data_IF_254535329422
#
_entry.id   IF_254535329422
#
_cell.length_a   1.000
_cell.length_b   1.000
_cell.length_c   1.000
_cell.angle_alpha   90.00
_cell.angle_beta   90.00
_cell.angle_gamma   90.00
#
_symmetry.space_group_name_H-M   'P 1'
#
loop_
_entity.id
_entity.type
_entity.pdbx_description
1 polymer ?
#
# COMPACT_ATOMS: atom_id res chain seq x y z
N UNK A 1 -47.18 -21.19 -24.47
CA UNK A 1 -46.51 -22.20 -23.31
C UNK A 1 -45.28 -22.71 -23.83
N UNK A 2 -45.36 -23.51 -25.08
CA UNK A 2 -44.49 -24.23 -25.54
C UNK A 2 -43.31 -23.08 -26.07
N UNK A 3 -43.38 -21.95 -26.53
CA UNK A 3 -41.91 -20.96 -26.90
C UNK A 3 -41.41 -20.49 -25.84
N UNK A 4 -42.57 -20.41 -24.62
CA UNK A 4 -41.89 -19.70 -23.54
C UNK A 4 -40.94 -21.05 -22.71
N UNK A 5 -41.50 -22.40 -22.39
CA UNK A 5 -40.73 -23.26 -21.98
C UNK A 5 -39.34 -23.57 -23.12
N UNK A 6 -39.35 -23.44 -24.22
CA UNK A 6 -37.91 -23.82 -24.77
C UNK A 6 -36.94 -22.25 -24.65
N UNK A 7 -37.50 -20.91 -24.63
CA UNK A 7 -36.11 -20.00 -24.33
C UNK A 7 -35.71 -20.28 -22.67
N UNK A 8 -36.36 -20.84 -21.55
CA UNK A 8 -35.72 -21.32 -20.71
C UNK A 8 -35.14 -22.31 -20.14
N UNK A 9 -35.48 -23.14 -20.89
CA UNK A 9 -34.59 -23.91 -21.41
C UNK A 9 -33.11 -23.86 -22.17
N UNK A 10 -33.20 -22.99 -23.21
CA UNK A 10 -31.88 -22.42 -23.57
C UNK A 10 -31.04 -21.96 -22.58
N UNK A 11 -31.59 -20.87 -21.80
CA UNK A 11 -30.96 -20.17 -20.73
C UNK A 11 -30.66 -21.08 -20.00
N UNK A 12 -31.54 -21.82 -19.03
CA UNK A 12 -30.74 -23.04 -17.81
C UNK A 12 -29.12 -23.46 -18.68
N UNK A 13 -29.80 -24.04 -20.47
CA UNK A 13 -28.29 -25.09 -20.70
C UNK A 13 -27.11 -23.71 -21.02
N UNK A 14 -27.61 -22.68 -21.48
CA UNK A 14 -26.54 -21.98 -21.22
C UNK A 14 -25.51 -21.43 -19.88
N UNK A 15 -26.30 -20.90 -19.21
CA UNK A 15 -25.67 -21.01 -17.50
C UNK A 15 -24.82 -22.47 -17.36
N UNK A 16 -25.45 -23.35 -17.27
CA UNK A 16 -24.80 -24.83 -17.23
C UNK A 16 -23.57 -24.85 -18.04
N UNK A 17 -23.69 -24.38 -19.47
CA UNK A 17 -22.26 -24.62 -20.52
C UNK A 17 -21.25 -23.51 -19.61
N UNK A 18 -21.99 -22.60 -19.23
CA UNK A 18 -20.71 -21.55 -18.45
C UNK A 18 -20.31 -21.94 -17.32
N UNK A 19 -21.01 -22.28 -16.49
CA UNK A 19 -20.11 -23.00 -15.15
C UNK A 19 -19.82 -24.30 -15.58
N UNK A 20 -19.72 -25.16 -16.51
CA UNK A 20 -18.76 -26.08 -16.74
C UNK A 20 -17.25 -25.73 -17.29
N UNK A 21 -17.56 -24.41 -18.48
CA UNK A 21 -15.97 -23.84 -18.71
C UNK A 21 -15.70 -23.11 -17.84
N UNK A 22 -16.23 -22.66 -16.96
CA UNK A 22 -15.29 -21.64 -15.54
C UNK A 22 -15.04 -22.90 -14.86
N UNK A 23 -15.59 -24.06 -14.35
CA UNK A 23 -15.25 -24.93 -13.40
C UNK A 23 -13.72 -25.86 -14.36
N UNK A 24 -14.35 -26.22 -15.37
CA UNK A 24 -13.02 -26.62 -16.28
C UNK A 24 -11.53 -25.74 -16.29
N UNK A 25 -11.60 -24.58 -16.66
CA UNK A 25 -10.37 -23.72 -16.48
C UNK A 25 -10.06 -23.49 -15.14
N UNK A 26 -10.64 -23.87 -14.20
CA UNK A 26 -10.36 -23.67 -12.66
C UNK A 26 -9.82 -25.13 -12.68
N UNK A 27 -9.90 -26.11 -13.33
CA UNK A 27 -9.54 -27.74 -13.09
C UNK A 27 -8.02 -27.32 -13.87
N UNK A 28 -7.98 -27.11 -15.06
CA UNK A 28 -6.84 -26.68 -15.90
C UNK A 28 -5.99 -25.53 -15.51
N UNK A 29 -6.48 -24.60 -14.92
CA UNK A 29 -5.51 -24.10 -13.92
C UNK A 29 -4.47 -24.52 -12.71
N UNK A 30 -5.39 -25.62 -12.00
CA UNK A 30 -4.99 -26.32 -10.99
C UNK A 30 -4.42 -27.58 -11.18
N UNK A 31 -4.75 -28.20 -12.73
CA UNK A 31 -3.55 -28.82 -13.27
C UNK A 31 -2.62 -28.60 -13.66
N UNK A 32 -1.95 -27.07 -13.98
CA UNK A 32 -0.92 -26.87 -14.08
C UNK A 32 0.50 -26.82 -13.61
N UNK A 33 1.30 -28.08 -13.14
CA UNK A 33 2.18 -28.17 -12.43
C UNK A 33 2.91 -27.30 -11.65
N UNK A 34 2.77 -27.49 -10.39
CA UNK A 34 3.05 -25.98 -9.48
C UNK A 34 4.56 -25.66 -10.34
N UNK A 35 4.60 -24.75 -10.84
CA UNK A 35 6.17 -24.48 -11.08
C UNK A 35 6.53 -24.10 -10.01
N UNK A 36 7.26 -24.99 -9.86
CA UNK A 36 8.90 -24.82 -8.64
C UNK A 36 9.27 -26.52 -8.53
N UNK A 37 9.64 -27.54 -9.75
CA UNK A 37 10.44 -28.13 -9.94
C UNK A 37 11.91 -27.65 -9.69
N UNK A 38 12.35 -27.26 -8.37
CA UNK A 38 13.87 -26.60 -8.90
C UNK A 38 14.72 -27.55 -8.91
N UNK A 39 15.80 -27.61 -10.07
CA UNK A 39 16.68 -29.12 -10.23
C UNK A 39 17.69 -29.34 -8.90
N UNK A 40 17.97 -27.87 -8.07
CA UNK A 40 19.05 -27.99 -7.11
C UNK A 40 17.96 -27.69 -6.10
N UNK A 41 18.17 -28.57 -4.95
CA UNK A 41 17.71 -28.38 -3.36
C UNK A 41 18.61 -28.60 -2.42
N UNK A 42 18.71 -27.11 -1.89
CA UNK A 42 20.12 -27.16 -0.66
C UNK A 42 19.26 -27.05 0.55
N UNK A 43 19.67 -27.83 1.51
CA UNK A 43 18.71 -27.84 2.75
C UNK A 43 20.28 -27.89 4.06
N UNK A 44 20.00 -26.66 4.35
CA UNK A 44 21.20 -26.43 5.44
C UNK A 44 20.36 -26.12 7.30
N UNK A 45 20.44 -27.23 8.22
CA UNK A 45 21.23 -28.30 8.09
C UNK A 45 21.33 -29.24 7.44
N UNK A 46 21.31 -30.51 6.54
CA UNK A 46 23.11 -30.57 7.13
C UNK A 46 23.99 -29.61 6.04
N UNK A 47 23.69 -29.54 4.43
CA UNK A 47 24.22 -28.68 3.83
C UNK A 47 25.00 -27.79 4.31
N UNK A 48 26.45 -27.21 4.12
CA UNK A 48 27.25 -25.96 4.50
C UNK A 48 27.10 -25.22 3.17
N UNK A 49 26.71 -23.84 3.13
CA UNK A 49 26.53 -22.37 2.43
C UNK A 49 28.01 -22.13 2.60
N UNK A 50 28.83 -22.03 1.54
CA UNK A 50 29.73 -21.03 1.47
C UNK A 50 29.99 -20.02 1.68
N UNK A 51 30.91 -19.26 1.80
CA UNK A 51 30.73 -17.65 2.11
C UNK A 51 30.94 -17.32 0.51
N UNK A 52 30.07 -15.98 0.41
CA UNK A 52 30.13 -15.79 -1.08
C UNK A 52 29.16 -16.18 -2.33
N UNK A 53 28.81 -17.71 -1.65
CA UNK A 53 27.92 -18.52 -2.20
C UNK A 53 27.33 -18.02 -3.37
N UNK A 54 27.27 -18.08 -4.95
CA UNK A 54 26.14 -17.44 -6.10
C UNK A 54 25.36 -18.90 -6.54
N UNK A 55 24.06 -18.63 -6.25
CA UNK A 55 23.65 -19.73 -6.65
C UNK A 55 22.94 -19.61 -7.89
N UNK A 56 22.92 -20.59 -8.53
CA UNK A 56 22.57 -20.16 -9.91
C UNK A 56 20.78 -20.39 -10.47
N UNK A 57 20.28 -20.50 -11.21
CA UNK A 57 19.17 -21.21 -11.75
C UNK A 57 18.43 -22.15 -11.57
N UNK A 58 17.24 -21.84 -11.19
CA UNK A 58 16.63 -23.31 -10.75
C UNK A 58 16.69 -23.89 -9.80
N UNK A 59 17.12 -23.04 -8.56
CA UNK A 59 17.76 -23.97 -7.04
C UNK A 59 17.11 -22.86 -5.88
N UNK A 60 16.43 -23.86 -5.16
CA UNK A 60 15.91 -24.01 -3.52
C UNK A 60 16.88 -23.86 -2.94
N UNK A 61 17.14 -23.16 -1.80
CA UNK A 61 18.08 -23.53 -0.65
C UNK A 61 16.82 -22.95 0.74
N UNK A 62 17.24 -23.24 1.60
CA UNK A 62 15.93 -23.74 3.42
C UNK A 62 17.30 -23.41 4.29
N UNK A 63 16.98 -22.63 4.99
CA UNK A 63 17.88 -22.24 6.26
C UNK A 63 16.84 -22.52 7.28
N UNK A 64 17.34 -23.73 7.80
CA UNK A 64 16.60 -24.10 8.96
C UNK A 64 17.16 -23.89 10.29
N UNK A 65 16.69 -23.86 11.39
CA UNK A 65 17.44 -23.86 12.93
C UNK A 65 18.89 -24.40 12.97
N UNK A 66 19.72 -23.66 13.12
CA UNK A 66 21.17 -24.43 13.91
C UNK A 66 22.16 -23.84 12.18
N UNK A 67 21.25 -23.12 11.07
CA UNK A 67 22.35 -22.71 10.36
C UNK A 67 22.25 -21.01 10.72
N UNK A 68 23.87 -20.35 10.64
CA UNK A 68 24.43 -19.93 10.70
C UNK A 68 25.28 -19.14 9.09
N UNK A 69 25.07 -18.14 8.27
CA UNK A 69 25.72 -17.94 7.54
C UNK A 69 26.42 -16.67 8.37
N UNK A 70 28.00 -16.68 8.26
CA UNK A 70 28.87 -15.80 8.99
C UNK A 70 28.84 -14.91 8.82
N UNK A 71 29.08 -13.88 9.88
CA UNK A 71 28.83 -12.63 9.52
C UNK A 71 30.21 -11.40 8.64
N UNK A 72 29.53 -11.34 7.46
CA UNK A 72 30.23 -10.77 6.87
C UNK A 72 30.05 -11.64 5.21
N UNK A 73 29.10 -12.49 4.99
CA UNK A 73 28.61 -13.72 4.19
C UNK A 73 27.89 -13.36 3.67
N UNK A 74 27.66 -13.14 2.18
CA UNK A 74 26.30 -12.66 1.26
C UNK A 74 26.24 -14.63 0.72
N UNK A 75 24.60 -14.27 0.47
CA UNK A 75 23.93 -15.28 0.01
C UNK A 75 23.50 -14.81 -1.02
N UNK A 76 24.15 -14.95 -2.56
CA UNK A 76 23.10 -14.05 -3.88
C UNK A 76 22.75 -15.06 -4.55
N UNK A 77 21.36 -14.53 -4.31
CA UNK A 77 20.24 -15.40 -5.64
C UNK A 77 20.57 -14.49 -6.51
N UNK A 78 21.40 -15.54 -7.71
CA UNK A 78 21.94 -14.89 -9.07
C UNK A 78 23.05 -13.93 -8.92
N UNK A 79 23.08 -13.04 -9.58
CA UNK A 79 24.60 -11.75 -9.72
C UNK A 79 24.06 -11.00 -10.78
N UNK A 80 25.05 -9.52 -11.09
CA UNK A 80 25.23 -9.16 -11.88
C UNK A 80 25.65 -9.44 -13.80
N UNK A 81 26.61 -10.19 -13.38
CA UNK A 81 26.84 -11.46 -14.60
C UNK A 81 26.16 -12.55 -14.48
N UNK A 82 24.86 -13.02 -14.03
CA UNK A 82 24.50 -14.18 -13.68
C UNK A 82 23.26 -14.66 -13.31
N UNK A 83 22.50 -13.85 -14.38
CA UNK A 83 21.14 -13.56 -13.67
C UNK A 83 20.61 -14.83 -13.79
N UNK A 84 20.00 -15.47 -12.18
CA UNK A 84 19.38 -16.58 -12.22
C UNK A 84 17.91 -16.32 -12.01
N UNK A 85 17.63 -16.99 -13.03
CA UNK A 85 15.58 -16.84 -13.08
C UNK A 85 15.27 -18.11 -12.04
N UNK A 86 14.12 -18.13 -11.32
CA UNK A 86 13.53 -19.40 -10.60
C UNK A 86 14.80 -19.55 -9.36
N UNK A 87 15.59 -18.84 -9.16
CA UNK A 87 15.92 -19.48 -7.42
C UNK A 87 15.57 -18.48 -5.88
N UNK A 88 15.46 -19.26 -5.33
CA UNK A 88 14.37 -19.23 -4.26
C UNK A 88 15.34 -19.23 -2.49
N UNK A 89 15.23 -18.31 -1.88
CA UNK A 89 15.77 -18.40 -0.40
C UNK A 89 14.54 -18.82 0.71
N UNK A 90 14.96 -19.77 1.46
CA UNK A 90 13.57 -20.06 2.22
C UNK A 90 14.70 -19.86 3.81
N UNK A 91 14.18 -18.40 4.51
CA UNK A 91 14.57 -18.54 6.08
C UNK A 91 13.36 -19.26 6.98
N UNK A 92 13.81 -20.19 7.34
CA UNK A 92 12.87 -20.77 7.92
C UNK A 92 13.05 -21.54 9.69
N UNK A 93 14.17 -20.38 10.21
CA UNK A 93 14.22 -20.15 11.47
C UNK A 93 15.78 -20.27 11.76
N UNK A 94 16.54 -20.62 10.50
CA UNK A 94 18.11 -19.75 10.65
C UNK A 94 18.53 -18.40 10.47
N UNK A 95 19.60 -18.36 10.58
CA UNK A 95 20.35 -17.07 10.20
C UNK A 95 20.68 -16.59 8.93
N UNK A 96 21.02 -15.50 8.28
CA UNK A 96 21.40 -15.06 7.33
C UNK A 96 22.39 -13.89 7.86
N UNK A 97 23.52 -13.41 7.57
CA UNK A 97 24.14 -12.19 7.63
C UNK A 97 23.65 -11.42 6.08
N UNK A 98 23.76 -11.46 5.39
CA UNK A 98 23.49 -10.53 3.89
C UNK A 98 22.66 -11.37 3.10
N UNK A 99 22.05 -11.31 2.29
CA UNK A 99 20.99 -11.67 1.09
C UNK A 99 21.01 -10.53 -0.06
N UNK A 100 21.80 -10.68 -0.80
CA UNK A 100 20.89 -9.96 -2.36
C UNK A 100 19.98 -10.97 -3.37
N UNK A 101 19.00 -10.44 -3.27
CA UNK A 101 18.07 -11.64 -4.61
C UNK A 101 17.75 -10.61 -5.76
N UNK A 102 18.59 -10.94 -6.86
CA UNK A 102 18.62 -10.52 -7.95
C UNK A 102 17.02 -10.45 -8.91
N UNK A 103 16.97 -9.38 -9.99
CA UNK A 103 15.67 -10.31 -10.88
C UNK A 103 15.63 -11.74 -11.08
N UNK A 104 14.57 -11.88 -10.87
CA UNK A 104 13.81 -13.62 -11.01
C UNK A 104 14.33 -14.23 -10.19
N UNK A 105 15.09 -14.12 -9.11
CA UNK A 105 14.95 -14.47 -7.51
C UNK A 105 14.05 -14.26 -6.60
N UNK A 106 13.73 -14.87 -5.44
CA UNK A 106 12.72 -14.20 -4.27
C UNK A 106 13.95 -14.96 -3.47
N UNK A 107 13.07 -13.77 -2.20
CA UNK A 107 13.71 -14.26 -0.68
C UNK A 107 12.71 -14.53 0.11
N UNK A 108 12.28 -15.64 1.35
CA UNK A 108 11.12 -16.17 1.65
C UNK A 108 11.60 -16.16 3.08
N UNK A 109 11.16 -15.10 3.97
CA UNK A 109 11.12 -14.80 4.99
C UNK A 109 9.99 -15.61 6.20
N UNK A 110 9.77 -17.02 6.85
CA UNK A 110 8.74 -16.70 7.58
C UNK A 110 9.32 -17.44 8.81
N UNK A 111 10.67 -17.22 9.41
CA UNK A 111 10.92 -17.61 10.88
C UNK A 111 12.53 -17.12 10.19
N UNK A 112 13.50 -16.89 11.74
CA UNK A 112 14.81 -16.76 11.93
C UNK A 112 15.25 -15.21 11.56
N UNK A 113 16.43 -15.00 11.36
CA UNK A 113 16.73 -13.72 11.45
C UNK A 113 17.61 -13.46 10.05
N UNK A 114 17.57 -12.51 9.78
CA UNK A 114 17.86 -12.06 8.54
C UNK A 114 18.80 -10.28 8.62
N UNK A 115 19.81 -10.29 8.60
CA UNK A 115 20.38 -9.13 8.64
C UNK A 115 20.43 -7.53 8.12
N UNK A 116 20.46 -8.82 6.34
CA UNK A 116 20.28 -7.34 5.69
C UNK A 116 19.96 -8.50 4.59
N UNK A 117 18.97 -7.52 4.04
CA UNK A 117 18.48 -8.16 2.28
C UNK A 117 18.52 -7.29 1.49
N UNK A 118 18.92 -7.27 0.15
CA UNK A 118 18.99 -6.18 -0.96
C UNK A 118 18.24 -7.07 -1.84
N UNK A 119 16.88 -6.56 -2.42
CA UNK A 119 16.23 -6.45 -3.03
C UNK A 119 16.96 -6.32 -4.55
N UNK A 120 17.37 -6.19 -5.36
CA UNK A 120 18.13 -5.79 -6.64
C UNK A 120 17.08 -6.14 -7.89
N UNK A 121 15.72 -6.11 -8.11
CA UNK A 121 15.00 -6.16 -8.80
C UNK A 121 14.35 -8.12 -8.72
N UNK A 122 14.59 -8.22 -7.19
CA UNK A 122 14.33 -9.14 -6.98
C UNK A 122 13.18 -9.37 -5.84
N UNK A 123 12.14 -10.26 -5.74
CA UNK A 123 10.99 -10.66 -5.01
C UNK A 123 11.12 -11.09 -3.36
N UNK A 124 10.86 -9.72 -2.45
CA UNK A 124 10.88 -10.32 -1.11
C UNK A 124 9.21 -10.84 -0.17
N UNK A 125 9.28 -11.92 0.31
CA UNK A 125 8.22 -12.01 1.37
C UNK A 125 8.27 -12.24 2.56
N UNK A 126 7.91 -11.63 3.35
CA UNK A 126 8.06 -11.74 5.06
C UNK A 126 6.66 -12.12 6.00
N UNK A 127 6.75 -13.50 6.23
CA UNK A 127 5.25 -13.54 6.96
C UNK A 127 5.38 -13.69 8.41
N UNK A 128 7.13 -13.80 9.10
CA UNK A 128 7.66 -13.96 10.31
C UNK A 128 9.20 -13.39 10.56
N UNK A 129 9.91 -13.93 11.63
CA UNK A 129 10.75 -13.92 11.76
C UNK A 129 11.08 -12.19 12.56
N UNK A 130 12.54 -12.15 11.95
CA UNK A 130 13.38 -10.93 11.90
C UNK A 130 13.95 -10.46 11.07
N UNK A 131 13.98 -9.13 10.38
CA UNK A 131 15.19 -8.54 9.49
C UNK A 131 15.90 -7.24 10.15
N UNK A 132 16.87 -7.46 10.40
CA UNK A 132 17.70 -5.84 10.44
C UNK A 132 17.09 -4.99 9.46
N UNK A 133 17.68 -4.85 8.35
CA UNK A 133 17.81 -3.99 7.27
C UNK A 133 16.96 -4.51 5.90
N UNK A 134 15.70 -4.18 5.32
CA UNK A 134 15.65 -4.63 3.67
C UNK A 134 16.20 -3.15 3.06
N UNK A 135 16.36 -3.26 1.74
CA UNK A 135 16.62 -2.50 0.61
C UNK A 135 16.19 -3.08 -0.64
N UNK A 136 15.00 -2.28 -1.21
CA UNK A 136 14.70 -2.62 -2.33
C UNK A 136 15.55 -1.68 -3.25
N UNK A 137 15.53 -2.55 -4.37
CA UNK A 137 16.43 -1.33 -5.46
C UNK A 137 15.48 -1.64 -6.82
N UNK A 138 15.46 -1.22 -8.28
CA UNK A 138 15.01 -1.18 -8.95
C UNK A 138 13.28 -1.58 -9.00
N UNK A 139 13.20 -2.16 -9.64
CA UNK A 139 11.25 -3.19 -9.85
C UNK A 139 11.33 -4.01 -8.58
N UNK A 140 12.39 -3.85 -7.24
CA UNK A 140 12.74 -4.60 -6.51
C UNK A 140 10.57 -4.52 -5.54
N UNK A 141 10.10 -5.88 -5.29
CA UNK A 141 8.93 -5.94 -4.70
C UNK A 141 8.70 -6.51 -3.31
N UNK A 142 8.50 -6.48 -2.45
CA UNK A 142 8.66 -6.85 -0.64
C UNK A 142 7.17 -6.69 -0.43
N UNK A 143 6.66 -7.94 0.09
CA UNK A 143 4.79 -8.40 0.56
C UNK A 143 5.43 -8.96 1.71
N UNK A 144 4.77 -8.19 2.91
CA UNK A 144 5.05 -8.08 4.53
C UNK A 144 3.65 -8.91 5.07
N UNK A 145 3.57 -9.42 5.81
CA UNK A 145 2.48 -10.04 6.66
C UNK A 145 2.72 -10.26 7.86
N UNK A 146 3.67 -10.08 8.40
CA UNK A 146 4.27 -10.65 9.72
C UNK A 146 5.73 -10.11 9.91
N UNK A 147 6.19 -10.80 11.34
CA UNK A 147 7.51 -10.77 11.81
C UNK A 147 7.78 -9.12 12.09
N UNK A 148 9.30 -8.75 12.35
CA UNK A 148 10.21 -7.38 12.58
C UNK A 148 10.91 -7.10 12.23
N UNK A 149 10.95 -5.71 11.44
CA UNK A 149 11.78 -5.10 10.67
C UNK A 149 12.38 -3.66 11.03
N UNK A 150 13.57 -3.99 11.47
CA UNK A 150 14.31 -2.60 11.97
C UNK A 150 14.05 -1.40 11.32
N UNK A 151 14.67 -1.74 9.77
CA UNK A 151 14.55 -0.64 8.97
C UNK A 151 14.43 -1.24 7.43
N UNK A 152 13.67 -0.55 6.41
CA UNK A 152 13.34 -0.57 5.49
C UNK A 152 13.25 0.41 4.33
N UNK A 153 14.21 0.36 3.49
CA UNK A 153 14.12 1.41 2.40
C UNK A 153 14.09 1.07 1.25
N UNK A 154 13.21 1.68 0.69
CA UNK A 154 12.62 1.54 -0.72
C UNK A 154 13.15 2.02 -2.17
N UNK A 155 14.62 2.82 -1.67
CA UNK A 155 15.57 3.90 -2.40
C UNK A 155 16.62 2.26 -3.61
N UNK A 156 15.98 2.44 -4.25
CA UNK A 156 17.25 2.44 -5.56
C UNK A 156 17.99 3.95 -4.47
N UNK A 157 19.68 3.82 -4.74
CA UNK A 157 19.92 5.07 -4.14
C UNK A 157 19.45 6.27 -5.35
N UNK A 158 19.34 7.33 -4.56
CA UNK A 158 19.04 8.98 -5.33
C UNK A 158 19.35 9.47 -6.29
N UNK A 159 20.61 8.44 -6.73
CA UNK A 159 21.44 8.58 -7.75
C UNK A 159 21.51 7.42 -9.11
N UNK A 160 20.32 6.30 -8.83
CA UNK A 160 19.74 5.32 -9.34
C UNK A 160 18.71 5.91 -10.44
N UNK A 161 18.66 6.08 -11.94
CA UNK A 161 17.94 6.35 -12.68
C UNK A 161 16.24 5.91 -12.56
N UNK A 162 16.12 4.98 -11.50
CA UNK A 162 14.38 4.62 -11.60
C UNK A 162 14.03 4.31 -9.75
N UNK A 163 14.31 5.39 -8.93
CA UNK A 163 13.93 4.99 -7.78
C UNK A 163 12.20 4.87 -7.47
N UNK A 164 11.50 4.97 -8.33
CA UNK A 164 10.30 4.83 -8.00
C UNK A 164 9.46 3.96 -8.43
N UNK A 165 10.56 2.24 -8.82
CA UNK A 165 9.86 0.83 -9.28
C UNK A 165 9.91 0.33 -8.32
N UNK A 166 10.14 0.54 -7.30
CA UNK A 166 10.12 -0.72 -6.09
C UNK A 166 8.83 -0.41 -5.26
N UNK A 167 7.90 -1.48 -4.95
CA UNK A 167 6.84 -1.68 -4.32
C UNK A 167 7.27 -2.23 -2.75
N UNK A 168 6.61 -1.89 -2.02
CA UNK A 168 6.30 -2.53 -0.98
C UNK A 168 5.23 -2.61 -0.03
N UNK A 169 4.60 -3.93 0.30
CA UNK A 169 3.07 -4.03 0.36
C UNK A 169 3.34 -4.62 1.86
N UNK A 170 2.29 -3.84 3.14
CA UNK A 170 2.21 -4.34 4.33
C UNK A 170 0.99 -4.49 4.68
N UNK A 171 0.72 -5.72 4.99
CA UNK A 171 -0.64 -6.47 5.76
C UNK A 171 -0.61 -6.65 7.23
N UNK A 172 0.78 -6.73 8.03
CA UNK A 172 0.84 -6.97 8.79
C UNK A 172 2.34 -6.84 9.25
N UNK A 173 2.58 -7.22 10.90
CA UNK A 173 3.89 -7.19 11.06
C UNK A 173 4.32 -5.23 11.73
N UNK A 174 5.93 -5.53 12.01
CA UNK A 174 6.14 -3.90 12.70
C UNK A 174 7.56 -3.64 12.70
N UNK A 175 7.84 -2.79 11.55
CA UNK A 175 8.74 -2.24 10.98
C UNK A 175 9.26 -0.74 11.37
N UNK A 176 10.55 -0.79 12.07
CA UNK A 176 10.76 0.13 13.34
C UNK A 176 10.75 1.80 12.32
N UNK A 177 11.81 1.70 11.43
CA UNK A 177 11.86 3.56 9.83
C UNK A 177 11.50 2.14 8.82
N UNK A 178 10.69 3.05 7.84
CA UNK A 178 10.66 3.44 6.86
C UNK A 178 11.32 4.36 6.30
N UNK A 179 12.25 4.09 5.78
CA UNK A 179 12.32 5.54 4.52
C UNK A 179 12.22 4.98 3.17
N UNK A 180 11.25 5.57 2.22
CA UNK A 180 10.49 5.45 1.20
C UNK A 180 10.74 6.37 -0.01
N UNK A 181 10.79 5.64 -1.28
CA UNK A 181 11.05 6.62 -2.70
C UNK A 181 10.12 6.24 -3.50
N UNK A 182 10.04 4.72 -3.34
CA UNK A 182 9.20 4.34 -4.10
C UNK A 182 7.88 3.77 -4.01
N UNK A 183 7.32 3.12 -4.43
CA UNK A 183 5.53 3.06 -4.03
C UNK A 183 5.09 1.88 -2.49
N UNK A 184 4.48 2.74 -2.07
CA UNK A 184 3.92 1.76 -0.47
C UNK A 184 2.76 1.30 -0.17
N UNK A 185 1.86 0.33 0.07
CA UNK A 185 0.59 0.32 0.48
C UNK A 185 0.51 -0.57 1.40
N UNK A 186 0.04 0.13 2.70
CA UNK A 186 -0.11 -0.27 4.03
C UNK A 186 -1.66 -0.51 4.41
N UNK A 187 -2.01 -1.84 4.68
CA UNK A 187 -3.57 -2.25 4.84
C UNK A 187 -3.60 -3.01 6.31
N UNK A 188 -2.20 -2.89 6.94
CA UNK A 188 -2.48 -3.19 8.18
C UNK A 188 -1.03 -3.30 8.99
N UNK A 189 -0.38 -3.68 10.17
CA UNK A 189 0.65 -3.88 10.65
C UNK A 189 0.67 -2.36 11.67
N UNK A 190 2.16 -1.65 11.82
CA UNK A 190 2.51 -0.35 12.56
C UNK A 190 4.03 -0.50 12.01
N UNK A 191 4.58 0.84 11.78
CA UNK A 191 5.86 1.37 11.61
C UNK A 191 5.87 2.35 12.82
N UNK A 192 6.50 2.52 13.11
CA UNK A 192 7.19 3.25 14.08
C UNK A 192 7.44 4.73 13.27
N UNK A 193 8.18 4.70 13.09
CA UNK A 193 8.86 6.13 12.21
C UNK A 193 8.60 5.79 10.49
N UNK A 194 8.38 7.13 9.42
CA UNK A 194 8.33 6.94 8.60
C UNK A 194 8.39 8.39 7.88
N UNK A 195 9.55 7.60 6.82
CA UNK A 195 9.70 9.32 5.46
C UNK A 195 9.66 8.44 4.45
N UNK A 196 9.16 9.84 3.56
CA UNK A 196 8.63 9.67 2.43
C UNK A 196 9.49 10.20 1.52
N UNK A 197 10.22 10.34 0.69
CA UNK A 197 11.26 11.28 -0.10
C UNK A 197 11.15 11.30 -1.47
N UNK A 198 10.76 10.00 -2.16
CA UNK A 198 10.38 10.09 -3.50
C UNK A 198 8.91 10.35 -4.09
N UNK A 199 9.05 9.92 -5.87
CA UNK A 199 7.87 10.75 -6.55
C UNK A 199 6.68 9.19 -6.64
N UNK A 200 7.23 8.30 -6.01
CA UNK A 200 5.99 7.27 -5.75
C UNK A 200 4.64 7.57 -5.06
N UNK A 201 3.28 6.85 -4.44
CA UNK A 201 2.65 7.49 -3.12
C UNK A 201 2.93 6.33 -2.02
N UNK A 202 2.15 6.71 -1.24
CA UNK A 202 1.78 6.31 -0.24
C UNK A 202 0.43 5.68 -0.06
N UNK A 203 0.09 4.84 -0.13
CA UNK A 203 -1.82 4.02 0.06
C UNK A 203 -1.87 3.52 1.65
N UNK A 204 -2.58 4.52 2.88
CA UNK A 204 -3.06 3.68 3.64
C UNK A 204 -4.13 3.48 3.70
N UNK A 205 -4.87 1.96 3.96
CA UNK A 205 -5.99 1.35 4.40
C UNK A 205 -6.35 1.02 5.88
N UNK A 206 -5.54 1.00 6.19
CA UNK A 206 -5.48 -0.13 7.59
C UNK A 206 -3.93 0.37 8.47
N UNK A 207 -3.71 -0.55 9.72
CA UNK A 207 -2.71 -0.27 10.62
C UNK A 207 -2.09 0.89 11.03
N UNK A 208 -1.03 1.10 11.53
CA UNK A 208 -0.58 2.54 12.47
C UNK A 208 0.52 3.06 11.59
N UNK A 209 0.95 4.23 11.24
CA UNK A 209 2.46 4.44 11.33
C UNK A 209 2.39 5.58 12.39
N UNK A 210 3.74 5.73 13.42
CA UNK A 210 3.86 6.08 14.56
C UNK A 210 3.70 7.89 14.33
N UNK A 211 4.69 8.62 15.09
CA UNK A 211 4.72 9.94 14.86
C UNK A 211 5.73 10.40 14.02
N UNK A 212 5.66 11.83 13.48
CA UNK A 212 6.84 12.38 12.30
C UNK A 212 7.20 11.72 11.66
N UNK A 213 5.61 11.56 10.89
CA UNK A 213 5.26 10.74 9.54
C UNK A 213 5.86 12.39 8.38
N UNK A 214 6.84 12.12 7.95
CA UNK A 214 7.35 13.19 6.75
C UNK A 214 7.05 12.59 5.62
N UNK A 215 6.51 13.57 4.64
CA UNK A 215 6.61 13.84 3.73
C UNK A 215 7.22 14.91 2.42
N UNK A 216 8.29 14.50 1.97
CA UNK A 216 8.76 15.07 0.46
C UNK A 216 10.06 15.93 1.12
N UNK A 217 10.71 15.16 2.57
CA UNK A 217 12.14 15.49 1.98
C UNK A 217 13.44 15.36 1.94
N UNK A 218 13.82 15.57 0.98
CA UNK A 218 14.99 15.23 0.34
C UNK A 218 15.90 15.93 0.97
N UNK A 219 16.71 15.39 2.07
CA UNK A 219 17.81 15.47 2.92
C UNK A 219 19.06 15.41 2.38
N UNK A 220 19.88 16.34 1.61
CA UNK A 220 21.20 16.00 1.11
C UNK A 220 22.08 17.26 2.14
N UNK A 221 22.19 16.55 3.40
CA UNK A 221 24.07 17.90 3.85
C UNK A 221 22.93 18.73 5.00
N UNK A 222 23.84 18.12 6.26
CA UNK A 222 23.42 19.16 7.33
C UNK A 222 23.04 20.63 6.95
N UNK A 223 22.44 21.20 7.92
CA UNK A 223 22.32 22.87 8.42
C UNK A 223 21.72 23.23 9.61
N UNK A 224 22.03 23.71 10.92
CA UNK A 224 21.34 23.82 11.61
C UNK A 224 20.64 25.41 11.40
N UNK A 225 20.65 25.78 10.10
CA UNK A 225 20.31 27.25 10.09
C UNK A 225 20.11 28.03 8.60
N UNK A 226 19.21 26.96 7.74
CA UNK A 226 19.08 26.99 6.09
C UNK A 226 17.51 28.12 6.33
N UNK A 227 17.71 29.80 5.74
CA UNK A 227 16.11 30.18 5.39
C UNK A 227 15.63 30.00 3.93
N UNK A 228 16.42 29.81 3.41
CA UNK A 228 16.12 29.72 1.78
C UNK A 228 16.10 28.58 0.87
N UNK A 229 17.34 27.95 1.22
CA UNK A 229 18.14 26.55 0.28
C UNK A 229 16.84 25.74 -0.50
N UNK A 230 15.90 26.22 -1.76
CA UNK A 230 15.03 24.98 -2.52
C UNK A 230 16.25 24.50 -3.29
N UNK A 231 16.54 23.07 -3.23
CA UNK A 231 16.28 21.93 -4.27
C UNK A 231 15.45 20.81 -4.24
N UNK A 232 14.41 21.03 -5.45
CA UNK A 232 12.96 20.10 -5.37
C UNK A 232 13.44 18.69 -6.04
N UNK A 233 13.54 17.92 -5.76
CA UNK A 233 13.48 16.51 -6.20
C UNK A 233 12.60 15.89 -5.49
N UNK A 234 11.75 15.27 -6.33
CA UNK A 234 10.16 14.34 -6.18
C UNK A 234 9.08 15.12 -6.14
N UNK A 235 8.67 15.28 -7.29
CA UNK A 235 8.03 15.79 -7.54
C UNK A 235 6.42 15.00 -7.87
N UNK A 236 5.15 15.08 -7.01
CA UNK A 236 4.27 14.68 -6.83
C UNK A 236 3.90 13.38 -5.77
N UNK A 237 4.87 13.47 -4.89
CA UNK A 237 4.28 12.40 -3.95
C UNK A 237 3.14 12.90 -3.50
N UNK A 238 2.16 11.90 -3.35
CA UNK A 238 1.18 11.81 -2.72
C UNK A 238 0.44 10.34 -2.04
N UNK A 239 0.15 11.13 -0.55
CA UNK A 239 0.02 10.20 -0.07
C UNK A 239 -2.08 10.45 0.40
N UNK A 240 -2.30 8.80 0.49
CA UNK A 240 -3.69 8.73 0.50
C UNK A 240 -4.11 7.82 1.48
N UNK A 241 -5.10 8.49 2.09
CA UNK A 241 -5.29 7.95 3.73
C UNK A 241 -6.71 7.57 3.48
N UNK A 242 -7.08 6.37 4.19
CA UNK A 242 -8.48 5.78 3.78
C UNK A 242 -9.42 5.00 4.93
N UNK A 243 -8.12 5.35 5.61
CA UNK A 243 -8.41 3.83 7.08
C UNK A 243 -6.96 3.65 7.89
N UNK A 244 -6.50 3.31 8.73
CA UNK A 244 -5.43 3.07 9.87
C UNK A 244 -5.64 4.36 10.59
N UNK A 245 -4.44 4.66 11.36
CA UNK A 245 -4.20 5.81 12.08
C UNK A 245 -2.74 6.33 11.81
N UNK A 246 -2.38 7.84 11.32
CA UNK A 246 -0.95 8.38 11.47
C UNK A 246 -0.84 9.06 12.79
N UNK A 247 0.43 9.20 13.09
CA UNK A 247 0.41 9.70 14.60
C UNK A 247 0.60 11.11 14.40
N UNK A 248 0.85 11.74 15.59
CA UNK A 248 1.18 13.16 16.12
C UNK A 248 2.27 14.00 14.78
N UNK A 249 2.07 14.72 14.49
CA UNK A 249 3.17 16.05 13.80
C UNK A 249 3.60 15.10 12.16
N UNK A 250 3.05 15.01 11.60
CA UNK A 250 2.86 14.85 10.25
C UNK A 250 3.22 16.22 9.35
N UNK A 251 4.09 15.60 8.95
CA UNK A 251 4.67 17.13 7.93
C UNK A 251 4.42 16.92 6.35
N UNK A 252 3.71 17.90 5.60
CA UNK A 252 3.65 17.81 4.51
C UNK A 252 4.22 18.89 3.79
N UNK A 253 5.58 18.61 3.04
CA UNK A 253 5.77 19.63 2.17
C UNK A 253 5.61 20.20 0.97
N UNK A 254 5.74 21.47 0.33
CA UNK A 254 5.99 21.75 -0.88
C UNK A 254 5.78 21.10 -2.22
N UNK A 255 4.53 21.16 -2.79
CA UNK A 255 4.00 20.33 -3.85
C UNK A 255 3.48 18.65 -3.52
N UNK A 256 3.44 18.61 -2.35
CA UNK A 256 2.76 17.51 -1.73
C UNK A 256 1.69 17.19 -1.80
N UNK A 257 1.09 16.52 -1.42
CA UNK A 257 -0.86 16.08 -1.99
C UNK A 257 -1.01 15.00 -0.38
N UNK A 258 -1.77 15.58 0.24
CA UNK A 258 -3.02 14.69 1.16
C UNK A 258 -3.82 14.39 0.65
N UNK A 259 -4.38 12.86 -0.10
CA UNK A 259 -5.57 12.54 0.04
C UNK A 259 -6.32 12.11 1.21
N UNK A 260 -7.66 12.69 1.95
CA UNK A 260 -7.70 12.07 3.35
C UNK A 260 -9.08 11.88 3.41
N UNK A 261 -10.10 10.72 3.66
CA UNK A 261 -11.42 10.01 3.63
C UNK A 261 -11.78 8.99 4.33
N UNK A 262 -10.49 8.94 5.22
CA UNK A 262 -11.41 7.71 6.52
C UNK A 262 -10.04 7.87 7.48
N UNK A 263 -10.04 7.12 8.24
CA UNK A 263 -8.89 6.69 9.59
C UNK A 263 -8.55 8.08 10.75
N UNK A 264 -7.83 8.33 11.28
CA UNK A 264 -7.32 9.40 12.29
C UNK A 264 -5.99 9.57 11.57
N UNK A 265 -5.39 10.99 12.10
CA UNK A 265 -4.50 11.44 11.95
C UNK A 265 -4.31 12.28 13.09
N UNK A 266 -2.90 12.31 13.94
CA UNK A 266 -3.03 12.88 15.28
C UNK A 266 -2.93 14.07 15.41
N UNK A 267 -2.70 15.02 16.27
CA UNK A 267 -2.60 16.50 16.35
C UNK A 267 -1.02 16.76 15.55
N UNK A 268 -0.90 18.07 15.61
CA UNK A 268 -0.04 18.76 14.35
C UNK A 268 0.13 18.04 13.71
N UNK A 269 -0.40 18.49 12.72
CA UNK A 269 -0.16 18.27 11.35
C UNK A 269 0.18 19.55 10.82
N UNK A 270 1.51 19.74 10.07
CA UNK A 270 2.02 20.69 9.28
C UNK A 270 1.84 20.84 7.94
N UNK A 271 0.98 21.41 7.23
CA UNK A 271 0.91 21.73 5.83
C UNK A 271 1.46 22.95 5.50
N UNK A 272 2.56 22.87 4.79
CA UNK A 272 3.54 23.97 4.71
C UNK A 272 3.04 24.39 3.14
N UNK A 273 4.15 25.89 2.57
CA UNK A 273 3.55 26.57 1.54
C UNK A 273 3.79 25.37 0.71
N UNK A 274 2.59 26.17 0.00
CA UNK A 274 1.85 24.89 -1.87
C UNK A 274 2.19 23.36 -1.44
N UNK A 275 1.54 22.87 -0.44
CA UNK A 275 1.00 22.01 -0.48
C UNK A 275 -0.22 21.71 -0.49
N UNK A 276 -1.07 20.46 -0.57
CA UNK A 276 -2.39 20.39 -0.74
C UNK A 276 -2.69 19.21 -0.09
N UNK A 277 -3.88 19.92 1.11
CA UNK A 277 -4.80 18.78 1.57
C UNK A 277 -5.95 18.08 1.12
N UNK A 278 -6.51 17.89 0.39
CA UNK A 278 -7.75 17.19 0.37
C UNK A 278 -8.67 16.18 0.90
N UNK A 279 -9.52 16.81 1.40
CA UNK A 279 -10.37 16.08 2.70
C UNK A 279 -11.58 15.69 2.13
N UNK A 280 -12.22 14.18 2.54
CA UNK A 280 -13.46 13.58 1.46
C UNK A 280 -14.28 13.48 2.73
N UNK A 281 -15.68 13.78 2.83
CA UNK A 281 -16.35 13.58 4.14
C UNK A 281 -17.82 14.59 3.49
N UNK A 282 -18.50 14.66 4.91
CA UNK A 282 -20.17 15.15 4.67
C UNK A 282 -19.90 15.64 6.22
N UNK A 283 -21.12 16.97 6.34
CA UNK A 283 -21.30 17.74 7.38
C UNK A 283 -20.18 18.30 7.93
N UNK A 284 -19.50 19.14 6.95
CA UNK A 284 -18.20 20.02 7.52
C UNK A 284 -18.73 21.41 8.48
N UNK A 285 -18.05 21.96 9.37
CA UNK A 285 -18.32 23.12 10.00
C UNK A 285 -16.89 23.77 10.26
N UNK A 286 -17.03 25.02 9.85
CA UNK A 286 -15.99 26.13 10.29
C UNK A 286 -16.56 26.54 11.43
N UNK A 287 -16.18 26.79 13.01
CA UNK A 287 -16.07 27.07 14.44
C UNK A 287 -17.68 26.74 14.16
N UNK A 288 -18.15 25.72 14.18
CA UNK A 288 -19.26 25.33 14.63
C UNK A 288 -20.43 25.44 13.67
N UNK A 289 -20.35 26.44 12.80
CA UNK A 289 -21.16 26.43 11.90
C UNK A 289 -20.93 25.57 10.33
N UNK A 290 -22.15 25.04 9.96
CA UNK A 290 -22.09 24.54 8.86
C UNK A 290 -21.98 24.80 7.94
N UNK A 291 -20.73 24.37 7.07
CA UNK A 291 -20.68 24.76 5.26
C UNK A 291 -21.75 24.10 4.78
N UNK A 292 -22.13 25.11 3.83
CA UNK A 292 -22.79 24.69 1.97
C UNK A 292 -22.07 24.57 1.50
N UNK A 293 -22.05 23.35 0.82
CA UNK A 293 -20.79 23.23 -0.40
C UNK A 293 -21.81 23.21 -1.98
N UNK A 294 -20.62 23.79 -2.88
CA UNK A 294 -21.45 24.21 -4.11
C UNK A 294 -21.57 22.83 -4.95
N UNK A 295 -22.64 23.41 -6.22
CA UNK A 295 -23.41 21.91 -6.88
C UNK A 295 -21.97 21.31 -7.61
N UNK A 296 -20.75 21.25 -7.39
CA UNK A 296 -19.48 20.85 -8.07
C UNK A 296 -19.06 19.60 -6.69
N UNK A 297 -19.38 19.76 -6.00
CA UNK A 297 -18.80 19.10 -4.55
C UNK A 297 -17.73 19.07 -3.97
N UNK A 298 -16.76 20.24 -4.46
CA UNK A 298 -15.79 20.55 -4.06
C UNK A 298 -15.25 22.39 -3.37
N UNK A 299 -15.14 22.46 -2.31
CA UNK A 299 -14.96 24.01 -1.83
C UNK A 299 -13.89 24.03 -0.81
N UNK A 300 -12.90 25.16 -1.48
CA UNK A 300 -11.75 25.57 -1.14
C UNK A 300 -11.72 25.90 0.25
N UNK A 301 -11.26 25.81 1.06
CA UNK A 301 -11.13 26.66 2.33
C UNK A 301 -10.11 27.92 2.79
N UNK A 302 -10.77 28.85 2.42
CA UNK A 302 -9.57 30.20 2.50
C UNK A 302 -9.22 30.15 3.57
N UNK A 303 -10.42 30.54 4.80
CA UNK A 303 -10.16 30.58 6.03
C UNK A 303 -9.13 30.20 6.80
N UNK A 304 -8.33 30.74 7.57
CA UNK A 304 -7.28 30.83 8.82
C UNK A 304 -7.38 30.77 9.99
N UNK A 305 -6.72 30.56 11.14
CA UNK A 305 -7.19 30.64 12.15
C UNK A 305 -8.66 29.86 12.97
N UNK A 306 -9.54 29.22 12.21
CA UNK A 306 -10.35 28.34 12.83
C UNK A 306 -10.46 27.15 12.50
N UNK A 307 -11.31 26.17 13.39
CA UNK A 307 -11.73 24.79 13.60
C UNK A 307 -12.44 24.57 12.73
N UNK A 308 -11.83 24.02 11.87
CA UNK A 308 -12.56 22.77 10.36
C UNK A 308 -12.47 21.46 10.73
N UNK A 309 -14.00 20.92 10.89
CA UNK A 309 -14.57 19.68 11.28
C UNK A 309 -15.39 19.36 10.79
N UNK A 310 -15.68 18.13 11.07
CA UNK A 310 -16.70 17.28 10.08
C UNK A 310 -16.71 15.25 9.69
N UNK A 311 -17.44 14.77 9.64
CA UNK A 311 -17.42 13.48 9.04
C UNK A 311 -16.78 13.46 7.70
N UNK A 312 -15.37 12.06 8.03
CA UNK A 312 -14.77 11.41 6.83
C UNK A 312 -15.72 10.45 6.32
N UNK A 313 -15.24 9.97 4.88
CA UNK A 313 -16.67 8.99 3.66
C UNK A 313 -16.78 8.03 4.68
N UNK A 314 -15.60 7.62 5.84
CA UNK A 314 -15.87 6.29 6.76
C UNK A 314 -17.19 6.45 7.52
N UNK A 315 -17.22 8.00 8.06
CA UNK A 315 -18.21 8.37 9.25
C UNK A 315 -17.60 8.69 10.44
N UNK A 316 -16.12 8.56 10.55
CA UNK A 316 -15.40 8.90 12.02
C UNK A 316 -15.58 10.57 11.16
N UNK A 317 -15.60 10.90 12.86
CA UNK A 317 -15.14 12.41 12.90
C UNK A 317 -13.50 13.04 13.00
N UNK A 318 -13.63 14.14 12.31
CA UNK A 318 -12.35 14.74 12.81
C UNK A 318 -12.44 16.67 12.64
N UNK A 319 -10.99 16.95 13.03
CA UNK A 319 -10.77 18.24 13.77
C UNK A 319 -9.15 18.74 13.25
N UNK A 320 -9.39 19.42 12.36
CA UNK A 320 -8.44 20.13 12.25
C UNK A 320 -8.37 21.93 12.64
N UNK A 321 -7.24 22.47 13.16
CA UNK A 321 -7.02 23.71 14.14
C UNK A 321 -6.29 24.41 12.66
N UNK A 322 -6.58 25.02 11.33
CA UNK A 322 -6.59 25.34 10.63
C UNK A 322 -5.26 27.08 10.85
N UNK A 323 -4.06 26.78 11.84
CA UNK A 323 -3.72 28.08 12.60
C UNK A 323 -2.72 28.69 11.51
N UNK A 324 -2.38 29.96 11.06
CA UNK A 324 -1.66 30.39 9.84
C UNK A 324 -0.25 30.65 9.95
N UNK A 325 0.06 30.69 11.71
CA UNK A 325 1.24 30.53 12.57
C UNK A 325 1.97 29.31 12.76
N UNK A 326 3.33 29.11 12.31
CA UNK A 326 3.98 27.89 13.05
C UNK A 326 3.68 27.78 14.75
N UNK A 327 3.57 26.82 15.33
CA UNK A 327 3.23 26.87 16.74
C UNK A 327 2.63 25.51 17.21
N UNK A 328 2.19 25.25 18.89
CA UNK A 328 1.52 23.90 18.96
C UNK A 328 0.78 23.67 18.26
N UNK A 329 0.47 22.81 18.23
CA UNK A 329 -0.80 22.00 17.68
C UNK A 329 -0.57 21.95 15.50
N UNK A 330 -1.69 22.51 15.27
CA UNK A 330 -1.34 22.31 13.38
C UNK A 330 -1.01 23.18 13.16
N UNK A 331 -0.78 23.48 11.84
CA UNK A 331 -0.59 24.43 10.85
C UNK A 331 -0.38 24.64 9.63
N UNK A 332 -1.37 25.47 9.25
CA UNK A 332 -1.52 25.48 7.46
C UNK A 332 -1.28 26.94 7.09
N UNK A 333 -0.13 26.61 6.07
CA UNK A 333 0.54 27.47 5.56
C UNK A 333 -0.46 28.58 4.65
N UNK A 334 -0.84 29.48 4.73
CA UNK A 334 -1.58 30.67 4.36
C UNK A 334 -1.44 30.12 2.65
N UNK A 335 -0.18 30.29 2.09
CA UNK A 335 -0.05 29.24 0.95
C UNK A 335 -0.37 27.56 0.66
N UNK A 336 -0.48 26.97 1.58
CA UNK A 336 -1.00 25.79 1.65
C UNK A 336 -2.65 25.74 0.90
N UNK A 337 -2.88 24.94 0.41
CA UNK A 337 -4.08 24.62 -0.20
C UNK A 337 -5.24 23.53 0.33
N UNK A 338 -6.28 23.98 1.06
CA UNK A 338 -7.54 23.13 1.78
C UNK A 338 -8.16 23.09 0.97
N UNK A 339 -8.88 21.59 0.70
CA UNK A 339 -10.16 21.25 0.11
C UNK A 339 -10.73 20.33 0.30
N UNK A 340 -12.51 20.86 0.65
CA UNK A 340 -13.49 19.80 1.44
C UNK A 340 -14.09 19.28 -0.02
N UNK A 341 -14.38 18.01 -0.26
CA UNK A 341 -15.12 17.07 -1.47
C UNK A 341 -16.38 16.36 -0.55
N UNK A 342 -17.39 16.45 -1.25
CA UNK A 342 -18.50 16.22 -0.44
C UNK A 342 -18.95 14.90 -1.07
N UNK A 343 -19.16 13.79 -0.01
CA UNK A 343 -18.88 12.21 -0.81
C UNK A 343 -20.56 12.21 -0.61
N UNK A 344 -21.40 12.01 -1.98
CA UNK A 344 -22.81 11.70 -1.52
C UNK A 344 -23.15 10.55 -0.84
N UNK A 345 -24.06 11.07 0.39
CA UNK A 345 -24.51 10.05 1.23
C UNK A 345 -24.91 8.70 0.37
N UNK A 346 -24.39 7.33 1.09
CA UNK A 346 -24.67 5.63 0.68
C UNK A 346 -26.51 6.08 0.07
N UNK A 347 -27.10 6.81 1.06
CA UNK A 347 -28.44 6.59 0.88
C UNK A 347 -28.87 6.83 -0.61
N UNK A 348 -28.26 7.90 -0.88
CA UNK A 348 -29.21 8.28 -2.37
C UNK A 348 -28.71 7.87 -3.42
N UNK A 349 -27.77 7.06 -3.15
CA UNK A 349 -27.21 5.90 -4.40
C UNK A 349 -28.01 4.49 -4.05
N UNK A 350 -27.89 4.35 -2.93
CA UNK A 350 -28.99 3.42 -2.85
C UNK A 350 -30.22 3.29 -2.51
N UNK A 351 -31.12 4.35 -2.56
CA UNK A 351 -32.47 4.75 -2.53
C UNK A 351 -32.79 5.15 -3.98
N UNK A 352 -32.03 5.29 -4.64
CA UNK A 352 -31.89 5.60 -6.02
C UNK A 352 -31.92 4.46 -6.72
N UNK A 353 -30.61 3.53 -6.78
CA UNK A 353 -30.63 2.12 -7.50
C UNK A 353 -32.40 1.36 -6.56
N UNK A 354 -32.50 1.52 -5.28
CA UNK A 354 -34.27 0.71 -4.89
C UNK A 354 -35.22 1.60 -5.89
N UNK A 355 -35.00 2.27 -6.16
CA UNK A 355 -35.70 2.86 -6.92
C UNK A 355 -35.83 2.83 -8.11
N UNK A 356 -34.99 2.45 -8.67
CA UNK A 356 -34.56 1.98 -10.11
C UNK A 356 -35.20 0.10 -10.02
N UNK A 357 -34.64 -0.07 -9.26
CA UNK A 357 -34.86 -1.63 -8.98
C UNK A 357 -36.47 -2.03 -8.62
N UNK A 358 -36.92 -0.88 -7.71
CA UNK A 358 -38.45 -1.03 -7.98
C UNK A 358 -39.16 -0.51 -9.17
N UNK A 359 -38.87 0.06 -9.70
CA UNK A 359 -39.56 0.27 -10.96
C UNK A 359 -39.27 -0.57 -12.42
N UNK A 360 -37.88 -1.46 -11.86
CA UNK A 360 -37.98 -2.64 -13.09
C UNK A 360 -38.94 -4.03 -12.53
N UNK A 361 -39.70 -3.96 -11.15
CA UNK A 361 -39.84 -4.96 -10.71
C UNK A 361 -41.49 -4.52 -11.21
N UNK A 362 -41.82 -3.18 -10.88
CA UNK A 362 -42.79 -2.66 -11.07
C UNK A 362 -43.24 -2.47 -12.25
N UNK A 363 -42.69 -2.36 -13.68
CA UNK A 363 -42.96 -2.66 -15.27
C UNK A 363 -43.04 -4.03 -15.31
N UNK A 364 -41.92 -5.24 -14.53
CA UNK A 364 -42.31 -6.65 -14.92
C UNK A 364 -43.58 -7.14 -14.49
N UNK A 365 -43.68 -6.99 -13.09
CA UNK A 365 -45.29 -7.10 -13.09
C UNK A 365 -46.47 -7.81 -13.39
N UNK A 366 -47.11 -6.71 -14.72
CA UNK A 366 -48.34 -6.73 -14.99
C UNK A 366 -48.11 -7.79 -16.24
N UNK A 367 -47.23 -7.93 -17.01
CA UNK A 367 -46.28 -9.29 -17.71
C UNK A 367 -46.70 -10.12 -17.12
N UNK A 368 -46.34 -10.65 -16.09
CA UNK A 368 -46.78 -11.59 -15.04
C UNK A 368 -47.80 -11.94 -14.95
N UNK A 369 -48.57 -11.25 -14.35
CA UNK A 369 -49.81 -11.64 -13.66
C UNK A 369 -50.90 -11.54 -15.24
N UNK A 370 -50.36 -10.93 -16.52
CA UNK A 370 -51.26 -11.44 -18.02
C UNK A 370 -50.79 -13.16 -17.94
N UNK A 371 -49.46 -13.05 -17.57
CA UNK A 371 -49.47 -14.82 -18.11
C UNK A 371 -49.29 -15.65 -17.06
N UNK A 372 -49.77 -15.33 -16.14
CA UNK A 372 -50.61 -16.30 -14.94
C UNK A 372 -51.77 -16.67 -14.63
N UNK A 373 -52.59 -15.44 -15.93
CA UNK A 373 -54.13 -15.30 -15.85
C UNK A 373 -54.78 -15.99 -17.39
N UNK A 374 -53.49 -16.17 -18.19
CA UNK A 374 -53.98 -16.58 -19.76
C UNK A 374 -53.35 -17.95 -19.93
N UNK A 375 -52.87 -18.71 -18.71
CA UNK A 375 -52.19 -19.61 -17.75
C UNK A 375 -53.41 -20.34 -17.59
#
# INVERSE_FOLDING_TARGET
MARYRSNHLKEVAMIRRLLVAAFTVVALLANVPARGAFTTIVNSPPDVIAPGQVFAADTQINLYPGTSAAPGDFISLGGFNAPAENVELNVLGGYAWSVEAWTGSQLNVSAGLVNGANLLGGRGVMSGGQAHTWSLFAQSHLEMSGGVVTQIFTAGSDSAPDPDSAEFIMTGGAVGLLDATGNVIIQGGSIDDMVFRGAGFVELTGGSIGNDFEVGYVVFGAFPDDPTGETVVGRGGRVTVRGGSIGERMVLYKGKTLDYSGGVIGDAIQAREGSQVNIRGSHFFIDGVELTLPASGELLITQRDVALTGLLADGEPFRFDLHSQPGLGDYFSPDATVAIMLIPEPRSVVAAAALMLAFVVKRATPRLEHQLRSA
#
